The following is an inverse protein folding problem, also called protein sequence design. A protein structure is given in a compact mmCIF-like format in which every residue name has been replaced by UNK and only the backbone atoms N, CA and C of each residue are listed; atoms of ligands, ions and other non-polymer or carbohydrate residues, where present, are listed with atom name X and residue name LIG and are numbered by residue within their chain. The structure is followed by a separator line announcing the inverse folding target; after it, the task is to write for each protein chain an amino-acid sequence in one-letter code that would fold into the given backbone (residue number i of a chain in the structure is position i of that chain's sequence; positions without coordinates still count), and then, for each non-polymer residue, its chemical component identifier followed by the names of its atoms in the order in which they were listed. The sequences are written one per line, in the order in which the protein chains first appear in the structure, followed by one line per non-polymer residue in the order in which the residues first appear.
data_IF_558586359721
#
_entry.id   IF_558586359721
#
_cell.length_a   1.000
_cell.length_b   1.000
_cell.length_c   1.000
_cell.angle_alpha   90.00
_cell.angle_beta   90.00
_cell.angle_gamma   90.00
#
_symmetry.space_group_name_H-M   'P 1'
#
loop_
_entity.id
_entity.type
_entity.pdbx_description
1 polymer ?
#
# COMPACT_ATOMS: atom_id res chain seq x y z
N UNK A 1 31.64 -0.29 39.90
CA UNK A 1 31.72 -1.41 41.49
C UNK A 1 31.09 -0.68 42.84
N UNK A 2 30.80 -0.01 42.94
CA UNK A 2 30.28 0.78 44.18
C UNK A 2 28.57 0.61 44.24
N UNK A 3 28.08 0.20 43.20
CA UNK A 3 26.29 -0.19 43.48
C UNK A 3 26.14 -1.63 43.01
N UNK A 4 27.24 -2.25 43.49
CA UNK A 4 26.72 -3.81 43.30
C UNK A 4 27.31 -4.41 41.54
N UNK A 5 27.37 -3.81 40.86
CA UNK A 5 27.67 -4.27 39.18
C UNK A 5 28.62 -4.78 39.05
N UNK A 6 29.05 -6.26 38.53
CA UNK A 6 30.32 -6.71 37.84
C UNK A 6 30.75 -6.35 37.04
N UNK A 7 31.67 -6.34 36.63
CA UNK A 7 32.19 -5.75 34.90
C UNK A 7 33.20 -6.79 34.63
N UNK A 8 32.95 -7.17 33.35
CA UNK A 8 33.76 -8.35 32.21
C UNK A 8 34.57 -7.21 31.17
N UNK A 9 35.80 -7.12 31.59
CA UNK A 9 36.89 -7.06 30.23
C UNK A 9 36.73 -7.68 29.16
N UNK A 10 36.32 -8.03 28.05
CA UNK A 10 37.38 -8.62 27.05
C UNK A 10 37.02 -8.34 25.69
N UNK A 11 36.68 -8.77 24.32
CA UNK A 11 36.72 -8.13 23.32
C UNK A 11 35.61 -7.31 23.44
N UNK A 12 34.87 -6.65 24.48
CA UNK A 12 33.92 -6.20 24.46
C UNK A 12 33.23 -5.80 26.18
N UNK A 13 33.41 -4.67 26.27
CA UNK A 13 33.03 -4.40 27.85
C UNK A 13 31.71 -5.29 28.86
N UNK A 14 31.04 -5.77 29.54
CA UNK A 14 29.68 -6.42 29.47
C UNK A 14 29.74 -6.22 31.07
N UNK A 15 28.22 -5.75 31.49
CA UNK A 15 27.93 -5.33 32.88
C UNK A 15 27.05 -6.31 33.22
N UNK A 16 26.90 -6.74 34.39
CA UNK A 16 26.10 -7.83 35.22
C UNK A 16 25.73 -6.93 36.23
N UNK A 17 23.89 -6.72 36.45
CA UNK A 17 23.52 -5.64 37.89
C UNK A 17 23.78 -7.22 38.78
N UNK A 18 23.30 -6.70 40.10
CA UNK A 18 23.37 -7.64 41.48
C UNK A 18 22.02 -8.70 41.10
N UNK A 19 21.12 -8.07 40.10
CA UNK A 19 19.45 -8.84 40.41
C UNK A 19 19.76 -9.75 38.92
N UNK A 20 20.80 -9.96 38.25
CA UNK A 20 21.02 -10.27 36.90
C UNK A 20 21.77 -11.59 36.84
N UNK A 21 21.56 -12.41 36.12
CA UNK A 21 22.62 -14.04 36.44
C UNK A 21 23.26 -13.68 34.82
N UNK A 22 23.00 -12.87 34.06
CA UNK A 22 23.54 -12.36 32.70
C UNK A 22 24.42 -11.69 32.09
N UNK A 23 25.41 -11.61 31.73
CA UNK A 23 26.30 -10.19 31.47
C UNK A 23 25.62 -9.73 29.96
N UNK A 24 25.35 -8.72 30.18
CA UNK A 24 25.27 -7.64 29.24
C UNK A 24 26.17 -7.33 28.69
N UNK A 25 26.39 -7.11 27.50
CA UNK A 25 27.49 -6.36 26.40
C UNK A 25 26.61 -4.85 26.50
N UNK A 26 27.85 -3.35 27.03
CA UNK A 26 27.51 -1.95 27.08
C UNK A 26 26.95 -1.83 25.28
N UNK A 27 27.48 -2.14 24.45
CA UNK A 27 27.62 -1.35 22.88
C UNK A 27 25.75 -2.25 22.71
N UNK A 28 25.22 -3.09 23.33
CA UNK A 28 23.65 -3.67 22.72
C UNK A 28 22.91 -2.86 23.16
N UNK A 29 23.14 -1.91 24.17
CA UNK A 29 22.38 -0.90 24.80
C UNK A 29 22.48 0.03 24.22
N UNK A 30 22.93 0.51 23.22
CA UNK A 30 22.60 1.62 22.37
C UNK A 30 24.10 2.31 21.76
N UNK A 31 24.19 3.37 21.15
CA UNK A 31 25.70 4.06 20.17
C UNK A 31 26.54 4.32 21.87
N UNK A 32 25.55 4.98 22.28
CA UNK A 32 25.52 6.10 23.89
C UNK A 32 26.00 5.00 24.59
N UNK A 33 26.78 3.89 24.68
CA UNK A 33 27.37 2.79 25.29
C UNK A 33 28.58 2.12 25.03
N UNK A 34 28.51 2.57 23.98
CA UNK A 34 29.98 2.08 23.07
C UNK A 34 31.27 2.36 24.21
N UNK A 35 32.16 1.52 23.86
CA UNK A 35 33.80 1.95 24.70
C UNK A 35 34.07 3.72 24.71
N UNK A 36 33.86 3.95 22.82
CA UNK A 36 34.17 5.61 22.85
C UNK A 36 33.37 6.45 23.60
N UNK A 37 32.42 6.14 23.06
CA UNK A 37 31.27 7.00 24.29
C UNK A 37 31.09 7.12 25.79
N UNK A 38 31.77 6.24 25.88
CA UNK A 38 31.79 5.73 27.42
C UNK A 38 33.35 6.70 27.64
N UNK A 39 34.54 6.32 27.19
CA UNK A 39 35.53 6.98 27.57
C UNK A 39 35.57 8.60 26.91
N UNK A 40 34.78 9.08 26.26
CA UNK A 40 34.39 10.73 26.11
C UNK A 40 33.56 10.70 27.03
N UNK A 41 32.63 10.33 27.69
CA UNK A 41 31.61 10.78 28.97
C UNK A 41 32.81 11.26 30.10
N UNK A 42 33.56 9.69 30.26
CA UNK A 42 34.44 9.74 31.18
C UNK A 42 35.22 10.51 31.71
N UNK A 43 36.19 11.54 30.66
CA UNK A 43 36.74 12.65 29.96
C UNK A 43 36.47 13.97 29.89
N UNK A 44 34.79 13.93 30.73
CA UNK A 44 33.57 15.50 30.88
C UNK A 44 33.33 15.58 29.82
N UNK A 45 32.93 14.88 29.00
CA UNK A 45 32.18 15.30 27.51
C UNK A 45 30.75 14.84 27.82
N UNK A 46 29.90 15.84 27.31
CA UNK A 46 28.54 16.01 27.15
C UNK A 46 28.10 14.82 26.78
N UNK A 47 26.77 14.50 27.58
CA UNK A 47 25.76 13.35 26.95
C UNK A 47 25.06 13.92 25.68
N UNK A 48 25.32 13.02 24.81
CA UNK A 48 23.90 13.42 23.07
C UNK A 48 23.13 13.90 23.97
N UNK A 49 22.35 14.84 23.96
CA UNK A 49 21.10 14.98 23.69
C UNK A 49 20.19 14.06 23.33
N UNK A 50 19.33 12.87 23.81
CA UNK A 50 18.76 11.76 23.35
C UNK A 50 17.64 13.01 22.57
N UNK A 51 17.75 13.04 21.47
CA UNK A 51 16.41 13.72 20.94
C UNK A 51 15.46 12.54 20.33
N UNK A 52 14.36 12.94 20.95
CA UNK A 52 13.53 11.72 21.13
C UNK A 52 13.17 11.39 19.44
N UNK A 53 13.47 10.09 19.80
CA UNK A 53 13.23 9.47 17.81
C UNK A 53 11.62 9.73 17.78
N UNK A 54 11.31 10.39 17.05
CA UNK A 54 10.11 10.77 16.04
C UNK A 54 9.78 9.26 15.20
N UNK A 55 8.95 8.45 16.60
CA UNK A 55 8.79 7.13 16.13
C UNK A 55 7.71 7.67 15.08
N UNK A 56 7.88 7.96 13.76
CA UNK A 56 7.11 8.01 12.63
C UNK A 56 6.54 6.56 12.49
N UNK A 57 6.30 5.77 13.23
CA UNK A 57 6.03 4.28 13.31
C UNK A 57 3.96 4.77 12.91
N UNK A 58 3.83 3.42 12.18
CA UNK A 58 2.34 3.68 11.33
C UNK A 58 1.45 3.56 12.53
N UNK A 59 0.57 4.73 12.38
CA UNK A 59 -0.99 4.26 13.30
C UNK A 59 -1.49 3.11 13.54
N UNK A 60 -1.83 2.36 13.95
CA UNK A 60 -2.39 1.21 14.66
C UNK A 60 -3.60 1.32 15.46
N UNK A 61 -4.51 0.76 15.28
CA UNK A 61 -6.02 0.47 16.11
C UNK A 61 -5.96 0.57 17.41
N UNK A 62 -6.50 1.24 18.07
CA UNK A 62 -6.70 1.51 19.67
C UNK A 62 -6.81 -0.38 20.10
N UNK A 63 -6.33 -1.40 21.12
CA UNK A 63 -6.78 -2.53 21.75
C UNK A 63 -8.27 -2.06 22.43
N UNK A 64 -8.97 -2.90 22.37
CA UNK A 64 -10.25 -2.94 22.87
C UNK A 64 -9.88 -3.80 24.21
N UNK A 65 -9.59 -2.96 25.59
CA UNK A 65 -9.09 -3.95 26.79
C UNK A 65 -10.03 -4.78 27.61
N UNK A 66 -11.09 -4.18 26.86
CA UNK A 66 -12.33 -4.63 28.00
C UNK A 66 -13.04 -6.34 27.53
N UNK A 67 -12.79 -6.04 26.32
CA UNK A 67 -13.53 -7.33 25.40
C UNK A 67 -12.03 -8.48 24.72
N UNK A 68 -11.16 -7.74 25.20
CA UNK A 68 -9.85 -8.58 25.17
C UNK A 68 -9.47 -9.48 25.66
N UNK A 69 -9.54 -11.10 25.59
CA UNK A 69 -9.89 -12.40 26.72
C UNK A 69 -8.40 -12.28 26.94
N UNK A 70 -7.34 -11.89 25.77
CA UNK A 70 -5.96 -11.75 26.79
C UNK A 70 -5.75 -10.92 27.59
N UNK A 71 -6.43 -9.77 27.66
CA UNK A 71 -6.35 -8.14 28.73
C UNK A 71 -7.07 -9.37 29.89
N UNK A 72 -7.96 -9.62 29.87
CA UNK A 72 -8.77 -10.18 30.94
C UNK A 72 -7.76 -11.72 31.48
N UNK A 73 -6.73 -12.62 30.87
CA UNK A 73 -6.37 -13.24 31.27
C UNK A 73 -4.72 -12.81 32.11
N UNK A 74 -4.01 -11.63 31.62
CA UNK A 74 -2.82 -11.22 32.16
C UNK A 74 -2.66 -10.02 32.19
N UNK A 75 -2.34 -9.90 33.49
CA UNK A 75 -2.38 -8.50 34.16
C UNK A 75 -1.33 -7.41 33.55
N UNK A 76 0.01 -8.01 32.82
CA UNK A 76 1.20 -8.01 32.25
C UNK A 76 0.94 -7.30 30.48
N UNK A 77 -0.44 -7.92 30.04
CA UNK A 77 -0.76 -7.44 28.66
C UNK A 77 -1.80 -6.42 28.98
N UNK A 78 -2.55 -6.44 29.85
CA UNK A 78 -3.18 -5.17 30.14
C UNK A 78 -2.92 -4.12 30.28
N UNK A 79 -1.39 -4.21 31.24
CA UNK A 79 -0.41 -2.92 31.21
C UNK A 79 0.12 -2.10 30.00
N UNK A 80 0.55 -3.54 29.06
CA UNK A 80 1.15 -3.19 27.77
C UNK A 80 0.10 -2.36 27.22
N UNK A 81 -1.30 -3.16 27.17
CA UNK A 81 -1.89 -2.31 25.97
C UNK A 81 -2.42 -1.37 26.43
N UNK A 82 -2.88 -0.73 28.00
CA UNK A 82 -2.88 0.45 28.18
C UNK A 82 -1.66 1.45 27.69
N UNK A 83 -0.54 1.30 27.87
CA UNK A 83 0.29 1.87 27.58
C UNK A 83 0.60 2.27 25.88
N UNK A 84 0.38 0.78 25.18
CA UNK A 84 -0.03 0.66 23.61
C UNK A 84 -0.62 1.66 23.15
N UNK A 85 -2.01 1.82 23.67
CA UNK A 85 -3.48 2.63 23.30
C UNK A 85 -3.21 4.03 23.47
N UNK A 86 -2.26 4.65 24.72
CA UNK A 86 -2.00 5.95 25.39
C UNK A 86 -1.06 6.29 23.88
N UNK A 87 0.04 5.54 23.40
CA UNK A 87 1.12 5.79 22.28
C UNK A 87 0.27 5.96 20.97
N UNK A 88 -0.99 5.25 20.58
CA UNK A 88 -1.55 5.41 18.92
C UNK A 88 -3.15 6.48 19.42
N UNK A 89 -2.96 7.01 20.64
CA UNK A 89 -3.98 8.14 20.87
C UNK A 89 -3.26 9.50 20.41
N UNK A 90 -1.67 9.66 21.01
CA UNK A 90 -1.09 10.34 20.97
C UNK A 90 -0.19 10.76 19.54
N UNK A 91 -0.15 9.61 19.04
CA UNK A 91 0.38 9.32 17.09
C UNK A 91 -1.27 10.15 16.34
N UNK A 92 -2.58 9.46 16.93
CA UNK A 92 -3.89 10.12 16.42
C UNK A 92 -3.86 11.41 15.88
N UNK A 93 -3.74 11.69 17.73
CA UNK A 93 -3.95 13.54 17.78
C UNK A 93 -2.85 13.99 16.83
N UNK A 94 -1.55 13.83 16.67
CA UNK A 94 -0.47 14.21 16.21
C UNK A 94 -1.04 14.76 14.46
N UNK A 95 -0.97 13.39 14.12
CA UNK A 95 -1.88 13.01 12.40
C UNK A 95 -2.38 14.29 12.37
N UNK A 96 -4.27 14.38 13.22
CA UNK A 96 -5.20 15.45 13.00
C UNK A 96 -4.76 17.03 13.00
N UNK A 97 -3.23 17.14 14.08
CA UNK A 97 -2.80 18.20 13.84
C UNK A 97 -2.11 18.81 12.55
N UNK A 98 -1.04 17.65 12.10
CA UNK A 98 -0.31 17.70 10.92
C UNK A 98 -1.30 17.99 10.27
N UNK A 99 -2.20 17.29 9.43
CA UNK A 99 -3.53 17.42 8.82
C UNK A 99 -4.42 18.11 8.60
N UNK A 100 -4.46 19.53 10.00
CA UNK A 100 -5.34 20.50 10.21
C UNK A 100 -6.64 20.14 10.27
N UNK A 101 -7.14 19.06 10.78
CA UNK A 101 -8.01 18.62 11.29
C UNK A 101 -8.96 18.60 12.64
N UNK A 102 -9.97 19.51 12.59
CA UNK A 102 -9.78 20.25 14.03
C UNK A 102 -11.01 19.74 14.27
N UNK A 103 -12.14 18.95 13.27
CA UNK A 103 -13.65 18.53 13.72
C UNK A 103 -13.95 16.85 13.01
N UNK A 104 -14.62 16.63 13.33
CA UNK A 104 -15.10 14.66 12.86
C UNK A 104 -15.24 14.85 11.59
N UNK A 105 -16.34 15.83 11.14
CA UNK A 105 -16.97 16.26 9.77
C UNK A 105 -15.72 16.57 8.65
N UNK A 106 -14.66 17.45 9.37
CA UNK A 106 -13.50 17.85 8.61
C UNK A 106 -13.12 16.14 7.95
N UNK A 107 -12.38 15.34 9.01
CA UNK A 107 -12.02 14.02 8.73
C UNK A 107 -12.91 13.21 8.35
N UNK A 108 -14.32 13.50 8.19
CA UNK A 108 -14.95 12.20 7.27
C UNK A 108 -15.05 12.92 5.76
N UNK A 109 -14.92 14.43 5.42
CA UNK A 109 -14.84 14.89 4.11
C UNK A 109 -13.68 14.58 3.68
N UNK A 110 -12.52 14.66 4.66
CA UNK A 110 -10.98 14.19 3.71
C UNK A 110 -11.09 12.85 3.57
N UNK A 111 -11.81 11.61 4.27
CA UNK A 111 -11.56 10.68 3.95
C UNK A 111 -12.36 9.97 2.83
N UNK A 112 -13.48 10.44 2.59
CA UNK A 112 -14.46 10.76 1.48
C UNK A 112 -13.70 10.85 -0.05
N UNK A 113 -13.38 12.12 -0.21
CA UNK A 113 -12.35 12.83 -0.69
C UNK A 113 -11.12 12.09 -1.40
N UNK A 114 -10.65 11.33 -0.36
CA UNK A 114 -9.67 10.92 -0.83
C UNK A 114 -9.98 9.09 -1.68
N UNK A 115 -11.09 8.45 -0.58
CA UNK A 115 -11.93 7.46 -1.28
C UNK A 115 -12.44 7.49 -2.84
N UNK A 116 -12.64 9.12 -2.95
CA UNK A 116 -13.24 8.84 -4.04
C UNK A 116 -12.06 9.37 -5.23
N UNK A 117 -10.96 9.36 -4.88
CA UNK A 117 -9.74 10.16 -5.58
C UNK A 117 -9.05 8.60 -6.03
N UNK A 118 -9.26 7.66 -5.08
CA UNK A 118 -8.77 6.19 -5.01
C UNK A 118 -10.01 5.44 -5.97
N UNK A 119 -11.17 5.62 -6.04
CA UNK A 119 -11.78 4.68 -6.85
C UNK A 119 -11.92 5.64 -8.59
N UNK A 120 -11.93 6.77 -8.36
CA UNK A 120 -11.76 7.44 -9.74
C UNK A 120 -10.28 6.75 -10.57
N UNK A 121 -9.41 6.93 -9.75
CA UNK A 121 -8.25 6.03 -10.32
C UNK A 121 -8.20 4.82 -10.79
N UNK A 122 -8.90 3.84 -9.54
CA UNK A 122 -9.30 2.57 -9.93
C UNK A 122 -10.07 2.48 -11.59
N UNK A 123 -10.96 3.00 -11.77
CA UNK A 123 -11.98 3.07 -12.69
C UNK A 123 -11.24 3.30 -14.05
N UNK A 124 -10.24 4.43 -14.07
CA UNK A 124 -9.53 4.77 -15.25
C UNK A 124 -8.94 3.36 -15.36
N UNK A 125 -7.71 2.96 -14.64
CA UNK A 125 -7.24 1.82 -14.78
C UNK A 125 -7.87 0.71 -15.43
N UNK A 126 -9.03 0.29 -14.59
CA UNK A 126 -9.89 -0.66 -15.54
C UNK A 126 -10.01 -0.34 -16.87
N UNK A 127 -10.79 0.75 -17.48
CA UNK A 127 -10.68 1.16 -18.62
C UNK A 127 -10.12 1.33 -19.71
N UNK A 128 -8.90 1.61 -19.11
CA UNK A 128 -7.19 1.28 -19.56
C UNK A 128 -7.20 0.01 -20.21
N UNK A 129 -7.19 -0.96 -19.21
CA UNK A 129 -7.22 -2.16 -19.49
C UNK A 129 -8.08 -3.03 -20.37
N UNK A 130 -9.15 -2.19 -20.45
CA UNK A 130 -10.41 -3.16 -21.14
C UNK A 130 -10.04 -2.20 -22.75
N UNK A 131 -9.20 -1.51 -23.15
CA UNK A 131 -8.70 -0.86 -24.09
C UNK A 131 -7.81 -1.52 -24.61
N UNK A 132 -7.00 -1.21 -23.78
CA UNK A 132 -5.47 -2.38 -24.13
C UNK A 132 -5.97 -3.90 -24.87
N UNK A 133 -6.79 -4.49 -24.34
CA UNK A 133 -7.32 -5.74 -24.37
C UNK A 133 -8.12 -5.62 -25.74
N UNK A 134 -8.72 -5.05 -26.28
CA UNK A 134 -9.67 -4.35 -27.70
C UNK A 134 -8.27 -4.25 -28.57
N UNK A 135 -7.35 -3.00 -28.20
CA UNK A 135 -6.25 -2.86 -29.12
C UNK A 135 -5.50 -4.04 -29.50
N UNK A 136 -5.33 -4.75 -28.23
CA UNK A 136 -4.51 -6.36 -28.41
C UNK A 136 -5.15 -6.89 -29.28
N UNK A 137 -6.34 -7.39 -29.72
CA UNK A 137 -7.17 -8.22 -30.48
C UNK A 137 -7.58 -7.41 -31.93
N UNK A 138 -7.65 -6.20 -32.03
CA UNK A 138 -7.45 -5.41 -33.24
C UNK A 138 -6.26 -6.15 -34.39
N UNK A 139 -5.07 -5.69 -33.41
CA UNK A 139 -3.70 -5.63 -34.12
C UNK A 139 -3.71 -6.95 -34.55
N UNK A 140 -3.90 -8.26 -33.61
CA UNK A 140 -3.52 -9.62 -34.04
C UNK A 140 -4.52 -9.86 -35.21
N UNK A 141 -6.04 -9.21 -35.82
CA UNK A 141 -6.53 -9.39 -36.43
C UNK A 141 -5.97 -8.69 -37.55
N UNK A 142 -5.61 -7.41 -37.61
CA UNK A 142 -5.20 -7.04 -38.41
C UNK A 142 -3.85 -7.41 -39.12
N UNK A 143 -2.88 -8.38 -38.10
CA UNK A 143 -1.54 -8.40 -38.99
C UNK A 143 -2.20 -9.34 -39.70
N UNK A 144 -3.00 -10.22 -39.42
CA UNK A 144 -3.14 -11.91 -40.35
C UNK A 144 -4.45 -11.37 -41.27
N UNK A 145 -5.11 -10.10 -41.43
CA UNK A 145 -5.65 -9.55 -42.76
C UNK A 145 -4.39 -9.05 -43.22
N UNK A 146 -3.76 -8.40 -43.03
CA UNK A 146 -3.06 -7.68 -44.05
C UNK A 146 -1.73 -8.67 -44.69
N UNK A 147 -1.58 -9.84 -43.70
CA UNK A 147 -0.40 -11.35 -43.95
C UNK A 147 -1.46 -11.68 -45.55
N UNK A 148 -2.60 -11.76 -45.13
CA UNK A 148 -3.56 -13.01 -45.90
C UNK A 148 -4.10 -12.20 -47.08
N UNK A 149 -3.87 -10.83 -47.30
CA UNK A 149 -4.91 -9.91 -48.09
C UNK A 149 -4.73 -9.85 -49.40
N UNK A 150 -3.49 -10.33 -49.58
CA UNK A 150 -2.67 -10.40 -51.15
C UNK A 150 -3.20 -12.11 -51.69
N UNK A 151 -2.98 -12.73 -51.10
CA UNK A 151 -3.33 -13.88 -50.66
C UNK A 151 -5.03 -13.89 -51.50
N UNK A 152 -5.49 -13.96 -50.49
CA UNK A 152 -7.64 -13.33 -51.06
C UNK A 152 -7.60 -12.74 -52.10
N UNK A 153 -6.61 -11.43 -52.42
CA UNK A 153 -6.90 -10.90 -53.69
C UNK A 153 -6.59 -11.91 -55.14
N UNK A 154 -5.88 -12.55 -55.16
CA UNK A 154 -5.04 -13.70 -56.14
C UNK A 154 -6.56 -14.68 -56.26
N UNK A 155 -7.35 -15.20 -55.18
CA UNK A 155 -7.99 -16.03 -54.89
C UNK A 155 -9.36 -15.44 -55.50
N UNK A 156 -9.86 -14.07 -55.49
CA UNK A 156 -10.71 -13.48 -56.25
C UNK A 156 -10.49 -13.27 -57.68
N UNK A 157 -9.60 -12.71 -57.85
CA UNK A 157 -9.39 -12.84 -59.05
C UNK A 157 -9.44 -13.85 -60.49
N UNK A 158 -8.68 -15.31 -59.28
CA UNK A 158 -8.93 -16.22 -59.87
C UNK A 158 -10.02 -17.26 -60.89
N UNK A 159 -9.70 -17.52 -62.04
CA UNK A 159 -10.86 -18.34 -62.76
C UNK A 159 -11.23 -19.24 -62.52
N UNK A 160 -10.34 -20.03 -61.89
CA UNK A 160 -10.64 -21.35 -61.07
C UNK A 160 -10.80 -21.50 -59.47
N UNK A 161 -11.44 -21.17 -58.87
CA UNK A 161 -11.84 -20.70 -57.50
C UNK A 161 -11.46 -22.07 -56.64
N UNK A 162 -12.31 -23.03 -57.51
CA UNK A 162 -12.17 -24.65 -56.53
C UNK A 162 -10.91 -25.03 -56.06
N UNK A 163 -10.02 -24.76 -57.08
CA UNK A 163 -9.29 -25.66 -57.43
C UNK A 163 -8.21 -24.65 -56.38
N UNK A 164 -8.16 -23.24 -56.37
CA UNK A 164 -7.39 -22.43 -55.83
C UNK A 164 -7.92 -22.69 -54.08
N UNK A 165 -9.34 -22.74 -54.13
CA UNK A 165 -9.37 -23.05 -52.53
C UNK A 165 -9.02 -24.06 -51.95
N UNK A 166 -8.94 -25.47 -52.61
CA UNK A 166 -8.14 -26.51 -52.26
C UNK A 166 -6.69 -26.18 -51.94
N UNK A 167 -5.88 -25.55 -52.81
CA UNK A 167 -4.32 -25.05 -51.80
C UNK A 167 -4.14 -23.99 -50.61
N UNK A 168 -5.33 -23.29 -50.32
CA UNK A 168 -5.11 -22.20 -49.97
C UNK A 168 -6.66 -22.01 -48.58
N UNK A 169 -7.13 -23.53 -48.70
CA UNK A 169 -8.17 -23.05 -47.67
C UNK A 169 -8.42 -22.47 -46.36
N UNK A 170 -7.26 -22.85 -45.71
CA UNK A 170 -6.65 -22.31 -44.37
C UNK A 170 -6.79 -20.89 -44.19
N UNK A 171 -6.01 -20.32 -45.17
CA UNK A 171 -5.52 -19.20 -45.57
C UNK A 171 -6.67 -18.35 -45.58
N UNK A 172 -7.55 -18.66 -46.63
CA UNK A 172 -8.89 -17.92 -47.08
C UNK A 172 -9.54 -17.96 -45.58
N UNK A 173 -9.92 -19.16 -44.96
CA UNK A 173 -10.71 -19.27 -43.84
C UNK A 173 -10.13 -18.08 -42.48
N UNK A 174 -8.59 -18.30 -42.55
CA UNK A 174 -7.91 -17.31 -41.63
C UNK A 174 -8.69 -15.60 -42.41
N UNK A 175 -8.11 -15.37 -43.23
CA UNK A 175 -8.97 -14.08 -43.50
C UNK A 175 -10.46 -13.68 -43.52
N UNK A 176 -10.85 -14.61 -43.93
CA UNK A 176 -12.13 -14.31 -43.26
C UNK A 176 -12.84 -14.12 -41.85
N UNK A 177 -12.25 -14.60 -41.41
CA UNK A 177 -12.62 -14.79 -39.74
C UNK A 177 -11.46 -13.42 -39.11
N UNK A 178 -11.12 -13.21 -39.49
CA UNK A 178 -9.87 -11.83 -39.24
C UNK A 178 -10.54 -10.51 -40.08
N UNK A 179 -11.17 -10.76 -40.86
CA UNK A 179 -11.70 -9.42 -41.54
C UNK A 179 -13.37 -9.36 -40.74
N UNK A 180 -14.42 -10.38 -40.21
CA UNK A 180 -15.33 -10.69 -40.06
C UNK A 180 -15.26 -9.60 -38.63
N UNK A 181 -13.87 -10.29 -37.52
CA UNK A 181 -13.84 -9.77 -36.72
C UNK A 181 -13.80 -8.44 -36.27
N UNK A 182 -12.35 -7.64 -37.49
CA UNK A 182 -12.24 -6.25 -37.75
C UNK A 182 -13.68 -5.52 -37.92
N UNK A 183 -14.17 -6.01 -38.38
CA UNK A 183 -15.85 -5.59 -38.76
C UNK A 183 -16.42 -5.26 -37.41
N UNK A 184 -16.84 -6.68 -36.84
CA UNK A 184 -17.76 -6.21 -35.39
C UNK A 184 -16.90 -5.68 -34.65
N UNK A 185 -15.55 -5.30 -34.47
CA UNK A 185 -14.90 -4.81 -33.83
C UNK A 185 -14.92 -2.79 -34.51
N UNK A 186 -15.43 -2.67 -35.43
CA UNK A 186 -15.91 -1.17 -35.85
C UNK A 186 -14.60 -0.49 -36.39
N UNK A 187 -13.26 -1.28 -36.74
CA UNK A 187 -12.13 -1.03 -37.03
C UNK A 187 -12.00 -0.71 -38.53
N UNK A 188 -12.98 -0.27 -39.32
CA UNK A 188 -13.37 0.11 -40.54
C UNK A 188 -13.19 1.21 -41.05
N UNK A 189 -12.16 2.46 -41.46
CA UNK A 189 -10.48 2.26 -41.88
C UNK A 189 -9.97 1.45 -41.07
N UNK A 190 -8.81 0.45 -41.18
CA UNK A 190 -8.15 -0.35 -40.31
C UNK A 190 -7.20 0.81 -40.33
N UNK A 191 -6.85 1.18 -38.67
CA UNK A 191 -5.21 1.87 -38.18
C UNK A 191 -3.79 1.59 -38.82
N UNK A 192 -3.02 2.39 -38.69
CA UNK A 192 -2.34 1.68 -38.80
C UNK A 192 -1.26 0.77 -37.95
N UNK A 193 -0.05 -0.16 -38.20
CA UNK A 193 0.47 -0.48 -36.97
C UNK A 193 1.08 0.39 -36.22
N UNK A 194 1.57 1.26 -36.26
CA UNK A 194 2.37 2.58 -35.86
C UNK A 194 1.52 3.24 -35.03
N UNK A 195 0.27 3.02 -35.70
CA UNK A 195 -0.70 4.00 -34.55
C UNK A 195 -1.09 3.19 -33.72
N UNK A 196 -1.83 2.14 -33.99
CA UNK A 196 -1.57 1.27 -32.68
C UNK A 196 -0.97 1.00 -31.72
N UNK A 197 0.32 0.99 -31.93
CA UNK A 197 1.21 0.65 -30.88
C UNK A 197 1.69 2.29 -30.02
N UNK A 198 1.60 3.02 -30.55
CA UNK A 198 1.72 4.19 -30.14
C UNK A 198 0.73 4.50 -29.38
N UNK A 199 -0.38 4.63 -29.85
CA UNK A 199 -1.70 4.29 -28.70
C UNK A 199 -1.72 3.40 -27.32
N UNK A 200 -1.29 2.10 -27.59
CA UNK A 200 -1.14 0.86 -26.88
C UNK A 200 0.43 1.24 -25.31
N UNK A 201 1.29 2.38 -26.17
CA UNK A 201 2.49 2.81 -25.51
C UNK A 201 2.09 3.93 -24.46
N UNK A 202 1.12 4.65 -25.12
CA UNK A 202 0.72 5.29 -24.19
C UNK A 202 -0.65 5.28 -23.01
N UNK A 203 -1.30 4.58 -23.53
CA UNK A 203 -2.07 3.80 -22.58
C UNK A 203 -1.61 3.35 -21.34
N UNK A 204 -0.23 2.37 -21.71
CA UNK A 204 0.23 1.79 -20.49
C UNK A 204 1.05 2.71 -19.86
N UNK A 205 1.54 3.87 -20.64
CA UNK A 205 2.33 5.06 -19.63
C UNK A 205 1.16 5.74 -18.64
N UNK A 206 0.19 5.90 -19.35
CA UNK A 206 -0.88 6.42 -17.99
C UNK A 206 -1.36 5.45 -17.20
N UNK A 207 -1.51 4.01 -17.50
CA UNK A 207 -1.54 2.95 -16.51
C UNK A 207 -0.88 3.52 -15.43
N UNK A 208 0.16 3.02 -15.60
CA UNK A 208 1.28 3.01 -14.45
C UNK A 208 1.53 4.17 -13.58
N UNK A 209 1.30 5.59 -14.63
CA UNK A 209 1.11 6.61 -13.69
C UNK A 209 -0.39 6.78 -12.60
N UNK A 210 -1.39 5.92 -13.34
CA UNK A 210 -2.63 5.94 -12.25
C UNK A 210 -2.42 4.92 -11.27
N UNK A 211 -1.61 3.36 -11.86
CA UNK A 211 -1.24 2.26 -10.41
C UNK A 211 -0.34 3.17 -9.24
N UNK A 212 0.35 4.23 -9.84
CA UNK A 212 0.90 4.88 -8.59
C UNK A 212 0.20 5.65 -7.76
N UNK A 213 -0.78 6.82 -8.42
CA UNK A 213 -1.31 7.46 -7.54
C UNK A 213 -2.75 6.38 -6.49
N UNK A 214 -3.29 5.69 -7.00
CA UNK A 214 -4.01 4.28 -6.84
C UNK A 214 -3.40 4.20 -5.62
N UNK A 215 -2.25 3.23 -5.56
CA UNK A 215 -1.34 2.78 -4.56
C UNK A 215 -1.11 4.23 -3.33
N UNK A 216 -0.67 5.78 -3.79
CA UNK A 216 -0.70 6.03 -2.66
C UNK A 216 -2.09 6.41 -2.08
N UNK A 217 -3.21 7.03 -2.66
CA UNK A 217 -4.33 6.86 -2.52
C UNK A 217 -5.01 5.82 -1.55
N UNK A 218 -5.31 4.63 -1.80
CA UNK A 218 -4.93 3.48 -1.11
C UNK A 218 -4.29 3.28 0.32
N UNK A 219 -3.04 4.21 0.07
CA UNK A 219 -2.61 3.96 1.30
C UNK A 219 -2.94 4.91 2.37
N UNK A 220 -3.29 6.76 2.19
CA UNK A 220 -4.08 7.27 2.50
C UNK A 220 -5.23 6.98 3.14
N UNK A 221 -5.89 6.47 2.74
CA UNK A 221 -7.20 6.03 2.90
C UNK A 221 -7.24 4.55 4.21
N UNK A 222 -6.48 3.73 4.30
CA UNK A 222 -5.97 3.42 5.37
C UNK A 222 -5.56 3.93 6.50
N UNK A 223 -4.95 4.77 6.18
CA UNK A 223 -4.50 5.76 7.65
C UNK A 223 -5.42 6.37 7.63
N UNK A 224 -6.23 7.14 7.26
CA UNK A 224 -7.07 8.06 7.80
C UNK A 224 -8.65 6.93 8.12
N UNK A 225 -8.84 5.94 7.60
CA UNK A 225 -10.01 5.00 8.38
C UNK A 225 -9.13 4.64 9.67
N UNK A 226 -8.30 4.69 9.85
CA UNK A 226 -7.40 4.01 10.78
C UNK A 226 -7.17 5.14 12.29
N UNK A 227 -7.55 6.21 11.60
CA UNK A 227 -7.33 7.51 12.19
C UNK A 227 -8.83 7.95 12.92
N UNK A 228 -9.80 7.55 11.92
CA UNK A 228 -10.88 7.99 12.01
C UNK A 228 -11.61 6.57 13.07
N UNK A 229 -11.31 5.28 13.16
CA UNK A 229 -11.47 4.75 13.91
C UNK A 229 -11.19 4.61 15.53
N UNK A 230 -9.52 5.55 15.67
CA UNK A 230 -9.18 5.30 17.03
C UNK A 230 -9.99 6.81 17.35
N UNK A 231 -10.38 7.50 16.45
CA UNK A 231 -11.28 8.60 17.59
C UNK A 231 -12.25 8.40 17.90
N UNK A 232 -13.33 7.58 16.82
CA UNK A 232 -14.23 6.85 17.47
C UNK A 232 -14.30 5.95 19.01
N UNK A 233 -13.13 5.47 19.07
CA UNK A 233 -13.24 4.64 20.20
C UNK A 233 -12.53 5.39 21.40
N UNK A 234 -11.99 6.66 21.08
CA UNK A 234 -11.45 7.58 22.13
C UNK A 234 -13.01 8.38 22.51
N UNK A 235 -13.74 8.67 21.83
CA UNK A 235 -15.30 9.53 22.03
C UNK A 235 -16.21 8.46 22.69
N UNK A 236 -16.09 7.34 22.31
CA UNK A 236 -17.28 5.90 23.02
C UNK A 236 -16.78 6.09 24.19
N UNK A 237 -15.43 6.06 25.19
CA UNK A 237 -15.08 5.57 25.99
C UNK A 237 -15.92 6.21 27.04
N UNK A 238 -16.12 7.93 26.58
CA UNK A 238 -17.01 8.59 28.07
C UNK A 238 -18.33 8.70 28.38
N UNK A 239 -18.54 8.00 27.24
CA UNK A 239 -20.48 7.79 26.98
C UNK A 239 -20.65 6.71 27.94
N UNK A 240 -19.99 5.67 28.27
CA UNK A 240 -20.12 4.15 28.64
C UNK A 240 -19.44 4.59 30.59
N UNK A 241 -18.77 5.36 30.59
CA UNK A 241 -18.46 5.91 31.84
C UNK A 241 -19.23 6.97 32.77
N UNK A 242 -19.84 7.34 31.66
CA UNK A 242 -20.83 8.99 32.19
C UNK A 242 -22.24 7.52 32.30
N UNK A 243 -22.78 6.62 31.56
CA UNK A 243 -23.73 6.02 32.04
C UNK A 243 -23.65 5.12 33.23
N UNK A 244 -22.51 4.38 33.45
CA UNK A 244 -22.41 3.88 34.14
C UNK A 244 -22.03 4.63 35.71
N UNK A 245 -21.71 6.03 35.77
CA UNK A 245 -21.91 6.55 36.82
C UNK A 245 -23.43 7.15 37.44
N UNK A 246 -24.32 7.64 36.14
CA UNK A 246 -25.68 8.23 36.70
C UNK A 246 -26.33 6.81 37.12
N UNK A 247 -26.10 5.22 36.68
CA UNK A 247 -26.70 4.24 37.75
C UNK A 247 -26.04 3.81 38.52
N UNK A 248 -24.71 4.37 39.24
CA UNK A 248 -24.30 4.50 40.48
C UNK A 248 -24.80 5.80 41.79
N UNK A 249 -25.81 6.34 40.72
CA UNK A 249 -26.03 7.81 41.45
C UNK A 249 -27.78 7.59 41.69
N UNK A 250 -28.05 6.52 41.49
CA UNK A 250 -29.87 6.43 41.49
C UNK A 250 -29.83 4.96 42.44
#
# INVERSE_FOLDING_TARGET
QREGYEIKRGKYISAKAPDQERFTRLKTLGVDYTEEALADRIAGGSRPSRQPKQQNGKISLLIDIQNNIKAQQSAGFTHWAKLNNLKQAAKTMNFLTEHGISSYGELESKLTAISARRDTAHAEIKRIESRNAELTLVMKHAGTYRQLKPLYDRYRKSNDKEKFLRGHESEIILFEAAARELKRLGTVPLPTTESMKTELANLNAEKERLLAEYKAARTEVQEYDTVKQNVDALLAVPKEQEQQRRHELE
#
